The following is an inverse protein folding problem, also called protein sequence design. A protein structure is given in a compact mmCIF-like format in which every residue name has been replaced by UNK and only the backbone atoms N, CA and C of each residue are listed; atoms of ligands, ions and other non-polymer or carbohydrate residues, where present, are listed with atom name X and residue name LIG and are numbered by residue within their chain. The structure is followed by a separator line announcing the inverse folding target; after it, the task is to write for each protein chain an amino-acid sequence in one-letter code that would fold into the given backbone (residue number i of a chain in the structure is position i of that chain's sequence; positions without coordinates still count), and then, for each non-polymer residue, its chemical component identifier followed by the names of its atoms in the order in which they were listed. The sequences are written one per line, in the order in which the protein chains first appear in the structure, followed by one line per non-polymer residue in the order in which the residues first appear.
data_IF_531671801711
#
_entry.id   IF_531671801711
#
_cell.length_a   1.000
_cell.length_b   1.000
_cell.length_c   1.000
_cell.angle_alpha   90.00
_cell.angle_beta   90.00
_cell.angle_gamma   90.00
#
_symmetry.space_group_name_H-M   'P 1'
#
loop_
_entity.id
_entity.type
_entity.pdbx_description
1 polymer ?
#
# COMPACT_ATOMS: atom_id res chain seq x y z
N UNK A 1 -4.43 -14.90 -13.26
CA UNK A 1 -4.58 -13.40 -14.02
C UNK A 1 -4.64 -11.68 -12.85
N UNK A 2 -5.88 -12.25 -12.31
CA UNK A 2 -6.01 -11.37 -11.04
C UNK A 2 -4.48 -10.43 -10.12
N UNK A 3 -4.04 -11.20 -9.76
CA UNK A 3 -2.65 -11.37 -9.09
C UNK A 3 -1.67 -10.41 -9.74
N UNK A 4 -1.57 -10.80 -11.20
CA UNK A 4 -0.19 -10.07 -12.17
C UNK A 4 -0.87 -8.62 -12.56
N UNK A 5 -2.29 -8.50 -12.47
CA UNK A 5 -3.05 -7.38 -13.09
C UNK A 5 -2.82 -6.27 -11.89
N UNK A 6 -2.99 -6.51 -10.07
CA UNK A 6 -2.88 -6.13 -9.16
C UNK A 6 -1.66 -6.04 -8.98
N UNK A 7 -0.45 -6.40 -9.25
CA UNK A 7 1.25 -5.88 -8.86
C UNK A 7 1.42 -5.11 -10.02
N UNK A 8 0.72 -5.21 -11.32
CA UNK A 8 0.88 -4.03 -12.23
C UNK A 8 0.33 -3.03 -12.01
N UNK A 9 -0.89 -2.76 -11.47
CA UNK A 9 -1.54 -1.78 -10.49
C UNK A 9 -0.45 -0.84 -9.56
N UNK A 10 -0.29 -1.52 -8.86
CA UNK A 10 0.81 -1.06 -7.77
C UNK A 10 2.04 -0.76 -8.29
N UNK A 11 2.32 -1.25 -9.67
CA UNK A 11 3.27 -0.95 -10.61
C UNK A 11 3.21 0.68 -10.83
N UNK A 12 1.92 0.67 -11.38
CA UNK A 12 1.91 1.83 -11.54
C UNK A 12 1.58 3.43 -10.92
N UNK A 13 1.39 2.72 -9.83
CA UNK A 13 1.20 3.82 -9.13
C UNK A 13 2.30 4.25 -8.60
N UNK A 14 3.33 3.41 -8.28
CA UNK A 14 4.66 3.67 -8.22
C UNK A 14 5.35 4.29 -9.32
N UNK A 15 4.88 4.33 -10.54
CA UNK A 15 5.38 4.73 -11.56
C UNK A 15 4.48 6.61 -11.61
N UNK A 16 3.52 6.71 -11.11
CA UNK A 16 2.57 7.76 -11.11
C UNK A 16 3.36 8.79 -10.42
N UNK A 17 3.90 8.23 -8.54
CA UNK A 17 4.11 8.69 -7.63
C UNK A 17 5.67 9.05 -8.34
N UNK A 18 6.76 8.55 -8.89
CA UNK A 18 7.51 9.22 -9.11
C UNK A 18 8.18 10.01 -10.54
N UNK A 19 6.44 9.89 -10.98
CA UNK A 19 6.47 11.12 -12.07
C UNK A 19 5.77 12.83 -11.45
N UNK A 20 6.08 12.36 -9.61
CA UNK A 20 5.17 14.21 -8.73
C UNK A 20 3.55 13.58 -8.40
N UNK A 21 3.13 12.41 -8.60
CA UNK A 21 1.54 12.76 -8.39
C UNK A 21 1.84 12.07 -6.82
N UNK A 22 0.78 12.77 -5.69
CA UNK A 22 0.36 12.69 -4.37
C UNK A 22 -0.08 10.88 -4.37
N UNK A 23 -0.03 10.19 -3.19
CA UNK A 23 -0.48 8.59 -3.42
C UNK A 23 -2.25 8.72 -3.96
N UNK A 24 -2.88 9.51 -3.37
CA UNK A 24 -4.63 9.25 -3.66
C UNK A 24 -4.65 9.44 -4.96
N UNK A 25 -3.89 10.55 -5.76
CA UNK A 25 -3.94 10.82 -6.96
C UNK A 25 -3.44 9.23 -8.29
N UNK A 26 -2.45 9.10 -7.23
CA UNK A 26 -1.29 8.04 -8.45
C UNK A 26 -2.48 6.98 -7.91
N UNK A 27 -3.48 6.51 -7.47
CA UNK A 27 -4.08 5.50 -7.20
C UNK A 27 -5.26 5.80 -8.15
N UNK A 28 -6.01 6.96 -8.31
CA UNK A 28 -6.95 7.07 -9.22
C UNK A 28 -6.22 7.65 -11.02
N UNK A 29 -4.78 7.65 -10.76
CA UNK A 29 -4.21 7.62 -12.23
C UNK A 29 -4.02 5.74 -12.77
N UNK A 30 -3.40 5.13 -11.74
CA UNK A 30 -3.68 3.96 -11.91
C UNK A 30 -5.16 3.20 -12.29
N UNK A 31 -5.99 3.32 -11.64
CA UNK A 31 -7.44 2.61 -11.99
C UNK A 31 -8.13 3.29 -13.18
N UNK A 32 -7.54 4.72 -13.61
CA UNK A 32 -8.02 4.79 -15.09
C UNK A 32 -7.61 4.36 -16.06
N UNK A 33 -6.20 2.96 -16.05
CA UNK A 33 -5.87 2.52 -17.07
C UNK A 33 -6.92 1.41 -17.00
N UNK A 34 -6.98 0.55 -18.55
CA UNK A 34 -7.70 -0.10 -19.10
C UNK A 34 -7.29 -1.57 -18.15
N UNK A 35 -8.19 -2.41 -17.06
CA UNK A 35 -8.03 -3.84 -16.83
C UNK A 35 -8.98 -4.33 -17.29
N UNK A 36 -8.39 -6.15 -17.27
CA UNK A 36 -9.65 -7.05 -17.74
C UNK A 36 -10.21 -8.05 -16.45
N UNK A 37 -9.00 -7.71 -15.32
CA UNK A 37 -9.41 -8.65 -14.15
C UNK A 37 -9.11 -8.44 -12.88
N UNK A 38 -8.83 -6.74 -13.00
CA UNK A 38 -9.16 -6.02 -11.83
C UNK A 38 -10.22 -5.24 -11.52
N UNK A 39 -11.17 -5.34 -10.63
CA UNK A 39 -12.41 -5.06 -10.92
C UNK A 39 -12.53 -3.68 -10.23
N UNK A 40 -13.56 -2.88 -10.71
CA UNK A 40 -13.28 -1.42 -10.46
C UNK A 40 -13.83 -1.23 -8.82
N UNK A 41 -15.03 -2.32 -8.55
CA UNK A 41 -15.23 -2.12 -7.36
C UNK A 41 -14.69 -2.57 -5.69
N UNK A 42 -13.27 -2.79 -6.22
CA UNK A 42 -12.56 -2.82 -4.90
C UNK A 42 -11.80 -1.41 -4.74
N UNK A 43 -11.52 -0.75 -5.52
CA UNK A 43 -10.96 0.57 -5.46
C UNK A 43 -12.32 1.52 -4.49
N UNK A 44 -13.43 1.80 -4.91
CA UNK A 44 -14.46 2.13 -4.90
C UNK A 44 -14.72 1.72 -2.89
N UNK A 45 -14.53 0.32 -2.60
CA UNK A 45 -14.68 -0.31 -1.67
C UNK A 45 -13.76 0.29 -0.97
N UNK A 46 -12.76 0.76 -0.86
CA UNK A 46 -11.57 1.11 -0.21
C UNK A 46 -11.60 2.41 0.02
N UNK A 47 -12.06 3.59 -0.92
CA UNK A 47 -12.71 4.90 -0.61
C UNK A 47 -13.87 5.13 -0.11
N UNK A 48 -14.43 4.05 0.12
CA UNK A 48 -15.59 4.16 1.19
C UNK A 48 -15.64 3.83 2.29
N UNK A 49 -14.79 2.72 2.57
CA UNK A 49 -13.94 2.28 3.95
C UNK A 49 -12.79 3.03 4.39
N UNK A 50 -12.11 4.10 3.67
CA UNK A 50 -11.37 5.24 4.19
C UNK A 50 -11.98 6.52 4.70
N UNK A 51 -13.07 6.87 4.10
CA UNK A 51 -13.96 7.71 4.17
C UNK A 51 -14.55 7.41 5.20
N UNK A 52 -15.16 6.51 5.81
CA UNK A 52 -15.91 6.15 7.07
C UNK A 52 -15.18 6.32 8.45
N UNK A 53 -16.12 6.31 8.95
CA UNK A 53 -15.69 6.61 10.55
C UNK A 53 -15.20 5.65 11.63
N UNK A 54 -15.20 4.04 10.74
CA UNK A 54 -14.89 3.37 10.99
C UNK A 54 -13.84 2.79 12.08
N UNK A 55 -13.05 2.60 12.55
CA UNK A 55 -11.30 2.38 13.35
C UNK A 55 -10.73 0.86 11.84
N UNK A 56 -10.05 1.10 11.94
CA UNK A 56 -8.71 0.54 10.75
C UNK A 56 -9.19 -0.55 10.48
N UNK A 57 -8.75 -1.43 12.23
CA UNK A 57 -9.26 -2.13 12.29
C UNK A 57 -10.19 -3.00 11.36
N UNK A 58 -11.82 -2.45 12.09
CA UNK A 58 -13.00 -3.04 11.48
C UNK A 58 -13.16 -2.76 10.17
N UNK A 59 -12.28 -1.58 9.26
CA UNK A 59 -12.70 -1.49 7.94
C UNK A 59 -11.98 -2.57 7.29
N UNK A 60 -10.47 -2.59 7.78
CA UNK A 60 -9.64 -3.91 7.42
C UNK A 60 -10.41 -5.45 7.15
N UNK A 61 -11.21 -5.94 8.48
CA UNK A 61 -11.83 -6.84 8.80
C UNK A 61 -13.02 -7.10 7.87
N UNK A 62 -13.79 -6.06 7.73
CA UNK A 62 -15.03 -5.93 6.59
C UNK A 62 -14.69 -5.92 5.18
N UNK A 63 -13.36 -5.71 4.93
CA UNK A 63 -12.35 -6.28 4.02
C UNK A 63 -11.68 -8.06 3.54
N UNK A 64 -11.54 -7.99 4.67
CA UNK A 64 -10.78 -9.60 5.12
C UNK A 64 -10.14 -9.14 5.20
N UNK A 65 -9.05 -10.49 5.77
CA UNK A 65 -8.05 -10.30 6.41
C UNK A 65 -7.07 -11.59 5.89
N UNK A 66 -6.98 -12.13 4.57
CA UNK A 66 -7.16 -13.55 4.15
C UNK A 66 -5.73 -12.80 3.23
N UNK A 67 -4.96 -13.90 3.20
CA UNK A 67 -3.74 -13.24 1.40
C UNK A 67 -4.30 -13.43 -0.04
N UNK A 68 -5.40 -12.96 0.14
CA UNK A 68 -6.32 -13.59 -1.20
C UNK A 68 -6.46 -12.15 -1.39
N UNK A 69 -6.67 -11.82 -2.78
CA UNK A 69 -6.43 -10.34 -3.54
C UNK A 69 -7.67 -9.36 -3.64
N UNK A 70 -8.36 -10.40 -3.61
CA UNK A 70 -10.01 -9.62 -3.08
C UNK A 70 -9.86 -8.98 -1.92
N UNK A 71 -9.47 -9.43 -0.72
CA UNK A 71 -9.95 -9.13 0.44
C UNK A 71 -8.48 -7.96 0.92
N UNK A 72 -7.04 -8.53 0.32
CA UNK A 72 -5.92 -7.49 0.60
C UNK A 72 -5.60 -6.20 0.11
N UNK A 73 -6.16 -6.25 -1.42
CA UNK A 73 -6.29 -5.05 -2.31
C UNK A 73 -7.12 -4.19 -1.73
N UNK A 74 -8.66 -3.76 -1.57
CA UNK A 74 -9.42 -2.74 -0.50
C UNK A 74 -8.70 -2.43 0.65
N UNK A 75 -7.89 -3.41 1.46
CA UNK A 75 -7.23 -2.65 2.70
C UNK A 75 -6.35 -2.31 2.67
N UNK A 76 -5.62 -2.54 1.56
CA UNK A 76 -4.03 -1.81 0.80
C UNK A 76 -4.25 -0.53 0.39
N UNK A 77 -5.02 -0.01 -0.11
CA UNK A 77 -5.81 0.85 -0.80
C UNK A 77 -6.25 1.58 0.31
N UNK A 78 -7.11 1.13 1.24
CA UNK A 78 -7.82 1.87 2.17
C UNK A 78 -6.53 2.81 3.45
N UNK A 79 -6.05 2.10 3.86
CA UNK A 79 -4.76 2.32 4.76
C UNK A 79 -3.68 3.75 3.91
N UNK A 80 -3.91 3.35 2.09
CA UNK A 80 -3.22 4.63 1.30
C UNK A 80 -3.49 5.80 1.48
N UNK A 81 -5.21 5.77 1.22
CA UNK A 81 -6.51 6.83 1.14
C UNK A 81 -6.49 7.57 2.52
N UNK A 82 -6.10 6.96 3.67
CA UNK A 82 -6.55 7.53 5.01
C UNK A 82 -5.34 8.37 5.88
N UNK A 83 -3.95 7.44 5.12
CA UNK A 83 -2.80 7.87 5.71
C UNK A 83 -1.59 8.38 4.51
N UNK A 84 -2.51 9.20 3.66
CA UNK A 84 -1.34 9.01 1.93
C UNK A 84 -0.29 10.15 2.88
N UNK A 85 0.02 10.73 3.81
CA UNK A 85 1.39 11.42 4.08
C UNK A 85 1.73 10.67 5.62
N UNK A 86 1.55 9.44 6.46
CA UNK A 86 1.88 9.29 7.09
C UNK A 86 2.11 7.60 6.77
N UNK A 87 3.72 7.63 6.74
CA UNK A 87 3.76 5.61 6.66
C UNK A 87 3.51 4.69 8.02
N UNK A 88 4.60 5.96 8.97
CA UNK A 88 3.78 5.36 10.07
C UNK A 88 2.69 4.99 11.05
N UNK A 89 1.67 5.87 10.85
CA UNK A 89 0.20 5.33 11.45
C UNK A 89 -0.15 4.24 10.15
N UNK A 90 0.02 4.59 9.30
CA UNK A 90 -0.69 3.05 8.15
C UNK A 90 -0.01 1.88 8.43
N UNK A 91 1.34 1.86 8.74
CA UNK A 91 2.18 0.18 8.87
C UNK A 91 1.44 -0.30 10.37
N UNK A 92 1.09 0.90 11.38
CA UNK A 92 1.24 0.42 12.63
C UNK A 92 -0.48 -0.14 12.40
N UNK A 93 -1.41 1.00 12.20
CA UNK A 93 -2.96 0.21 11.92
C UNK A 93 -2.84 -1.06 10.89
N UNK A 94 -1.81 -1.52 9.89
CA UNK A 94 -1.72 -2.35 8.93
C UNK A 94 -1.81 -3.92 10.25
N UNK A 95 -0.52 -3.64 10.99
CA UNK A 95 -0.27 -4.57 12.15
C UNK A 95 -1.56 -4.93 12.93
N UNK A 96 -1.85 -3.88 13.63
CA UNK A 96 -2.62 -4.26 14.86
C UNK A 96 -4.33 -4.62 13.47
N UNK A 97 -4.81 -4.31 12.67
CA UNK A 97 -5.61 -5.11 12.02
C UNK A 97 -5.43 -6.92 11.71
N UNK A 98 -4.09 -7.11 12.29
CA UNK A 98 -4.00 -8.65 11.89
C UNK A 98 -3.89 -9.50 10.66
N UNK A 99 -4.14 -10.87 10.61
CA UNK A 99 -4.28 -11.53 9.46
C UNK A 99 -2.81 -11.43 8.70
N UNK A 100 -3.13 -11.39 7.66
CA UNK A 100 -1.81 -11.41 6.32
C UNK A 100 -1.34 -9.53 6.38
N UNK A 101 -1.05 -9.66 7.32
CA UNK A 101 -0.20 -7.94 7.84
C UNK A 101 1.35 -7.66 6.82
N UNK A 102 1.74 -9.05 6.56
CA UNK A 102 3.02 -8.75 5.79
C UNK A 102 2.89 -9.05 4.58
N UNK A 103 2.06 -9.55 3.73
CA UNK A 103 1.86 -9.02 2.32
C UNK A 103 1.92 -7.39 2.31
N UNK A 104 0.23 -7.22 3.23
CA UNK A 104 -0.23 -5.69 2.75
C UNK A 104 0.96 -4.77 3.21
N UNK A 105 1.71 -5.16 4.17
CA UNK A 105 2.70 -4.21 4.83
C UNK A 105 4.19 -4.20 3.45
N UNK A 106 4.24 -5.14 2.62
CA UNK A 106 5.50 -4.95 2.14
C UNK A 106 4.76 -4.16 0.49
N UNK A 107 3.19 -4.06 0.19
CA UNK A 107 2.72 -2.76 -0.95
C UNK A 107 2.94 -1.91 -0.24
N UNK A 108 2.59 -1.57 1.31
CA UNK A 108 2.98 -0.01 1.83
C UNK A 108 3.96 0.43 1.77
N UNK A 109 4.85 -0.23 1.97
CA UNK A 109 6.44 -0.19 2.12
C UNK A 109 7.22 0.28 0.72
N UNK A 110 6.44 -0.18 0.03
CA UNK A 110 6.66 -0.15 -1.50
C UNK A 110 5.73 1.60 -2.21
N UNK A 111 4.78 1.49 -2.04
CA UNK A 111 3.88 2.64 -2.27
C UNK A 111 4.57 3.62 -1.31
N UNK A 112 4.81 4.10 0.07
CA UNK A 112 5.57 5.16 0.45
C UNK A 112 7.04 5.03 0.54
N UNK A 113 7.38 4.06 0.31
CA UNK A 113 8.95 3.65 -0.11
C UNK A 113 9.52 5.40 -1.73
N UNK A 114 8.40 5.01 -2.22
CA UNK A 114 8.65 5.78 -3.61
C UNK A 114 7.56 7.31 -3.40
N UNK A 115 6.95 7.25 -1.94
CA UNK A 115 6.36 8.68 -2.32
C UNK A 115 6.90 9.74 -1.47
N UNK A 116 7.97 8.84 -0.15
CA UNK A 116 8.62 9.60 0.57
C UNK A 116 10.19 9.18 0.62
N UNK A 117 11.04 10.13 1.15
CA UNK A 117 12.12 9.49 1.85
C UNK A 117 12.96 8.78 2.97
N UNK A 118 13.70 8.19 3.16
CA UNK A 118 13.61 6.85 4.16
C UNK A 118 13.85 7.63 5.59
N UNK A 119 14.18 8.81 5.23
CA UNK A 119 14.05 9.88 6.69
C UNK A 119 13.00 10.03 7.00
N UNK A 120 11.42 9.48 6.69
CA UNK A 120 10.29 9.95 7.15
C UNK A 120 9.85 8.66 7.95
N UNK A 121 10.79 7.77 7.70
CA UNK A 121 10.75 6.40 8.87
C UNK A 121 10.57 6.23 10.39
N UNK A 122 10.39 5.78 10.92
CA UNK A 122 11.12 5.72 12.57
C UNK A 122 12.75 5.23 12.22
N UNK A 123 13.41 5.15 12.95
CA UNK A 123 14.77 5.19 12.65
C UNK A 123 15.16 3.43 13.49
N UNK A 124 14.00 3.31 14.52
CA UNK A 124 14.30 1.77 14.96
C UNK A 124 13.45 0.71 14.09
N UNK A 125 12.81 1.29 13.27
CA UNK A 125 12.02 0.40 12.60
C UNK A 125 13.15 -0.23 11.37
N UNK A 126 14.34 1.06 10.87
CA UNK A 126 15.24 0.61 9.85
C UNK A 126 15.98 -0.18 10.58
N UNK A 127 16.69 0.14 12.02
CA UNK A 127 17.39 -0.74 12.87
C UNK A 127 17.16 -2.12 12.98
N UNK A 128 16.19 -2.23 12.96
CA UNK A 128 15.39 -3.53 13.33
C UNK A 128 15.04 -4.66 11.88
N UNK A 129 15.62 -4.01 10.94
CA UNK A 129 15.78 -5.40 9.72
C UNK A 129 16.59 -5.89 9.65
N UNK A 130 16.55 -7.10 9.63
CA UNK A 130 17.41 -8.49 9.64
C UNK A 130 17.93 -8.47 8.33
N UNK A 131 17.71 -7.72 7.59
CA UNK A 131 18.52 -7.65 6.20
C UNK A 131 18.74 -6.65 5.47
N UNK A 132 18.94 -5.03 6.63
CA UNK A 132 19.11 -3.99 6.75
C UNK A 132 20.45 -3.69 5.58
N UNK A 133 21.38 -3.83 5.64
CA UNK A 133 22.28 -4.35 4.92
C UNK A 133 22.38 -4.64 3.29
N UNK A 134 21.84 -5.88 3.37
CA UNK A 134 21.63 -5.95 1.94
C UNK A 134 20.72 -5.41 1.30
N UNK A 135 19.45 -4.76 1.68
CA UNK A 135 18.46 -3.93 1.30
C UNK A 135 18.89 -2.64 1.05
N UNK A 136 20.11 -2.00 1.87
CA UNK A 136 20.45 -0.67 1.26
C UNK A 136 21.83 -1.14 0.34
N UNK A 137 22.40 -2.03 0.03
CA UNK A 137 23.13 -2.30 -1.25
C UNK A 137 22.17 -2.24 -1.79
N UNK A 138 21.29 -3.26 -2.65
CA UNK A 138 19.83 -3.28 -3.23
C UNK A 138 19.84 -2.33 -3.88
N UNK A 139 19.39 -1.25 -3.37
CA UNK A 139 18.82 0.33 -3.12
C UNK A 139 20.12 0.81 -3.71
N UNK A 140 21.22 1.31 -3.46
CA UNK A 140 22.24 1.66 -3.85
C UNK A 140 22.16 1.52 -5.51
N UNK A 141 21.90 0.12 -5.87
CA UNK A 141 22.13 -0.49 -7.57
C UNK A 141 20.62 0.29 -8.42
N UNK A 142 20.32 0.55 -7.88
CA UNK A 142 18.94 1.28 -8.62
C UNK A 142 18.70 2.67 -8.86
N UNK A 143 20.00 3.47 -9.03
CA UNK A 143 20.13 4.97 -9.30
C UNK A 143 20.53 4.84 -10.84
#
# INVERSE_FOLDING_TARGET
PEVIETALFFGHVVLAIRNGAGIPEALEKAAALPWKHLPDHWLAKARESASSGDSDAAALEGHGLTCHTPDAFPGICHLLLRYPSDPAAALIENVNAGGDSAARGMILGLVYGAAFPVSNWPAEWLSGLNARAEIGKLVGQIH
#
